data_IF_241037334175
#
_entry.id   IF_241037334175
#
_cell.length_a   1.000
_cell.length_b   1.000
_cell.length_c   1.000
_cell.angle_alpha   90.00
_cell.angle_beta   90.00
_cell.angle_gamma   90.00
#
_symmetry.space_group_name_H-M   'P 1'
#
loop_
_entity.id
_entity.type
_entity.pdbx_description
1 polymer ?
#
# COMPACT_ATOMS: atom_id res chain seq x y z
N UNK A 1 26.24 -23.12 39.35
CA UNK A 1 26.31 -23.71 37.91
C UNK A 1 25.90 -25.26 37.80
N UNK A 2 24.90 -25.03 37.19
CA UNK A 2 24.90 -25.87 35.62
C UNK A 2 24.83 -24.85 34.57
N UNK A 3 25.28 -24.90 33.19
CA UNK A 3 25.08 -24.80 31.97
C UNK A 3 23.67 -25.03 30.87
N UNK A 4 23.06 -24.50 30.44
CA UNK A 4 22.40 -24.73 29.20
C UNK A 4 21.21 -23.86 29.37
N UNK A 5 20.06 -23.73 28.30
CA UNK A 5 20.56 -23.36 27.05
C UNK A 5 20.26 -22.55 26.53
N UNK A 6 20.91 -21.67 25.22
CA UNK A 6 20.47 -20.85 24.44
C UNK A 6 19.13 -21.14 23.48
N UNK A 7 18.50 -20.77 23.87
CA UNK A 7 17.03 -21.24 22.94
C UNK A 7 17.06 -19.41 21.48
N UNK A 8 17.44 -20.36 20.39
CA UNK A 8 17.31 -19.50 19.28
C UNK A 8 16.08 -19.33 19.15
N UNK A 9 15.56 -18.05 19.21
CA UNK A 9 14.03 -17.86 18.47
C UNK A 9 13.61 -17.80 17.15
N UNK A 10 13.18 -18.62 16.60
CA UNK A 10 12.93 -18.32 14.81
C UNK A 10 11.50 -17.66 14.66
N UNK A 11 12.04 -16.55 14.22
CA UNK A 11 10.86 -15.62 13.40
C UNK A 11 10.09 -16.47 13.17
N UNK A 12 8.59 -16.32 13.20
CA UNK A 12 7.21 -16.83 12.68
C UNK A 12 7.84 -16.66 11.34
N UNK A 13 7.98 -17.82 10.60
CA UNK A 13 7.85 -18.40 8.95
C UNK A 13 6.37 -18.62 8.85
N UNK A 14 5.64 -18.04 8.44
CA UNK A 14 4.44 -18.00 7.09
C UNK A 14 4.79 -19.49 6.50
N UNK A 15 3.84 -20.25 6.32
CA UNK A 15 4.67 -21.46 5.62
C UNK A 15 4.85 -20.71 3.86
N UNK A 16 5.75 -21.34 2.87
CA UNK A 16 5.83 -21.14 1.22
C UNK A 16 5.18 -21.29 0.73
N UNK A 17 4.74 -20.09 0.14
CA UNK A 17 3.45 -20.99 -1.09
C UNK A 17 3.58 -21.69 -2.30
N UNK A 18 2.92 -22.60 -2.86
CA UNK A 18 3.07 -23.56 -3.83
C UNK A 18 3.25 -22.84 -4.81
N UNK A 19 3.67 -23.47 -6.05
CA UNK A 19 5.01 -22.93 -7.33
C UNK A 19 4.05 -22.39 -8.28
N UNK A 20 2.87 -22.14 -8.39
CA UNK A 20 2.18 -21.53 -9.37
C UNK A 20 1.26 -20.17 -9.30
N UNK A 21 1.61 -19.75 -8.32
CA UNK A 21 0.54 -18.63 -7.78
C UNK A 21 1.17 -17.08 -8.14
N UNK A 22 0.76 -16.12 -8.77
CA UNK A 22 0.87 -14.46 -8.95
C UNK A 22 1.04 -14.10 -7.48
N UNK A 23 1.47 -14.13 -6.73
CA UNK A 23 1.25 -13.58 -4.87
C UNK A 23 1.81 -12.10 -5.83
N UNK A 24 0.72 -11.47 -5.57
CA UNK A 24 0.54 -9.89 -5.62
C UNK A 24 0.57 -9.46 -4.03
N UNK A 25 1.81 -10.01 -3.37
CA UNK A 25 1.85 -9.54 -1.76
C UNK A 25 2.64 -8.70 -2.05
N UNK A 26 2.31 -7.07 -1.76
CA UNK A 26 3.03 -6.29 -0.70
C UNK A 26 4.11 -7.20 -0.02
N UNK A 27 5.29 -7.51 0.02
CA UNK A 27 6.26 -8.01 0.33
C UNK A 27 6.61 -6.77 1.11
N UNK A 28 6.32 -6.68 2.47
CA UNK A 28 6.39 -5.19 3.17
C UNK A 28 8.27 -6.27 3.95
N UNK A 29 9.54 -5.90 3.59
CA UNK A 29 10.66 -5.99 4.36
C UNK A 29 10.29 -5.94 5.44
N UNK A 30 10.47 -7.09 6.60
CA UNK A 30 10.85 -6.87 8.11
C UNK A 30 11.25 -5.99 8.33
N UNK A 31 11.17 -5.69 9.59
CA UNK A 31 10.10 -4.82 9.96
C UNK A 31 10.88 -3.19 10.05
N UNK A 32 10.71 -1.98 9.82
CA UNK A 32 10.77 -0.57 10.40
C UNK A 32 9.82 0.42 9.61
N UNK A 33 8.50 0.74 10.77
CA UNK A 33 7.64 1.78 10.73
C UNK A 33 7.42 2.10 9.28
N UNK A 34 5.97 1.97 8.80
CA UNK A 34 5.40 2.06 7.79
C UNK A 34 4.06 3.42 7.81
N UNK A 35 3.88 3.90 8.96
CA UNK A 35 3.40 4.72 8.96
C UNK A 35 3.91 5.68 10.35
N UNK A 36 3.86 6.88 9.98
CA UNK A 36 4.49 7.94 10.89
C UNK A 36 6.15 7.75 11.38
N UNK A 37 6.48 7.44 10.43
CA UNK A 37 8.32 7.39 10.28
C UNK A 37 9.12 8.23 10.77
N UNK A 38 8.30 9.76 10.87
CA UNK A 38 8.65 11.05 11.65
C UNK A 38 7.89 11.19 12.66
N UNK A 39 7.91 11.52 13.95
CA UNK A 39 6.87 11.88 15.00
C UNK A 39 6.27 13.30 14.70
N UNK A 40 4.80 13.57 14.59
CA UNK A 40 4.34 14.65 13.78
C UNK A 40 4.28 15.70 15.03
N UNK A 41 5.49 16.33 15.27
CA UNK A 41 5.84 17.80 16.16
C UNK A 41 5.65 18.52 15.05
N UNK A 42 5.60 20.02 15.54
CA UNK A 42 4.77 21.16 14.30
C UNK A 42 6.60 21.45 13.48
N UNK A 43 7.69 21.07 14.52
CA UNK A 43 9.49 21.36 13.64
C UNK A 43 9.61 20.56 12.18
N UNK A 44 9.00 18.98 12.39
CA UNK A 44 9.08 18.29 11.19
C UNK A 44 8.00 19.00 9.83
N UNK A 45 7.49 19.68 10.03
CA UNK A 45 6.77 19.90 8.59
C UNK A 45 7.17 21.28 7.66
N UNK A 46 8.36 21.58 8.61
CA UNK A 46 9.11 22.83 7.54
C UNK A 46 10.25 22.19 6.79
N UNK A 47 10.75 20.83 7.40
CA UNK A 47 12.44 20.98 6.77
C UNK A 47 11.92 19.57 5.91
N UNK A 48 12.10 19.79 4.01
CA UNK A 48 11.69 18.83 3.42
C UNK A 48 13.67 18.77 3.08
N UNK A 49 14.38 18.19 3.81
CA UNK A 49 15.94 17.90 3.12
C UNK A 49 16.16 16.67 3.32
N UNK A 50 15.97 15.95 1.77
CA UNK A 50 16.81 14.69 1.68
C UNK A 50 17.94 14.26 2.44
N UNK A 51 18.42 13.28 2.99
CA UNK A 51 19.39 12.40 4.12
C UNK A 51 20.49 12.27 2.86
N UNK A 52 21.64 13.16 2.99
CA UNK A 52 22.80 13.35 2.52
C UNK A 52 23.14 11.69 2.39
N UNK A 53 23.62 11.07 1.63
CA UNK A 53 24.68 9.79 1.09
C UNK A 53 25.47 9.92 1.33
N UNK A 54 25.93 9.47 2.45
CA UNK A 54 27.92 9.04 3.06
C UNK A 54 28.39 8.06 2.29
N UNK A 55 29.10 8.46 1.59
CA UNK A 55 30.15 7.17 1.10
C UNK A 55 30.92 7.12 1.46
N UNK A 56 30.62 5.60 2.37
CA UNK A 56 31.71 4.99 3.12
C UNK A 56 32.52 3.80 1.76
N UNK A 57 34.36 4.28 1.74
CA UNK A 57 35.24 3.72 1.02
C UNK A 57 35.50 2.62 1.48
N UNK A 58 35.79 1.35 0.81
CA UNK A 58 35.67 -0.33 1.61
C UNK A 58 37.69 -0.45 0.91
N UNK A 59 38.27 -0.78 2.00
CA UNK A 59 39.47 -0.81 1.21
C UNK A 59 39.55 -2.32 0.52
N UNK A 60 40.99 -2.11 -0.28
CA UNK A 60 40.96 -3.53 -1.10
C UNK A 60 41.99 -4.77 -0.17
N UNK A 61 41.82 -5.65 -0.16
CA UNK A 61 43.06 -6.64 -0.25
C UNK A 61 42.54 -8.18 -0.39
N UNK A 62 43.61 -8.69 -1.02
CA UNK A 62 43.82 -10.08 -1.79
C UNK A 62 43.46 -11.31 -1.35
N UNK A 63 44.11 -12.07 -2.54
CA UNK A 63 44.43 -13.33 -2.71
C UNK A 63 43.15 -14.45 -1.88
N UNK A 64 42.97 -15.16 -3.25
CA UNK A 64 42.73 -16.61 -3.19
C UNK A 64 41.36 -17.05 -2.21
N UNK A 65 40.50 -17.46 -2.27
CA UNK A 65 39.60 -19.37 -2.45
C UNK A 65 38.59 -19.16 -3.09
N UNK A 66 38.88 -19.98 -4.29
CA UNK A 66 37.59 -20.50 -4.64
C UNK A 66 36.12 -21.13 -3.75
N UNK A 67 35.31 -20.30 -3.31
CA UNK A 67 34.22 -21.05 -3.09
C UNK A 67 32.87 -20.39 -3.60
N UNK A 68 32.20 -21.20 -4.67
CA UNK A 68 31.56 -20.95 -5.44
C UNK A 68 29.95 -20.73 -4.32
N UNK A 69 30.12 -18.97 -3.93
CA UNK A 69 29.16 -18.66 -3.46
C UNK A 69 27.83 -18.96 -4.29
N UNK A 70 27.06 -19.78 -4.47
CA UNK A 70 25.92 -19.85 -5.18
C UNK A 70 24.98 -18.68 -4.41
N UNK A 71 24.89 -17.28 -5.02
CA UNK A 71 24.22 -15.95 -5.11
C UNK A 71 23.20 -16.46 -5.19
N UNK A 72 22.38 -16.50 -3.84
CA UNK A 72 20.85 -16.93 -3.98
C UNK A 72 20.46 -15.55 -4.77
N UNK A 73 19.45 -15.98 -5.93
CA UNK A 73 19.07 -15.41 -7.17
C UNK A 73 17.88 -15.00 -6.71
N UNK A 74 17.86 -13.29 -6.09
CA UNK A 74 16.90 -12.43 -5.25
C UNK A 74 15.80 -13.24 -6.13
N UNK A 75 14.62 -13.07 -5.69
CA UNK A 75 13.08 -13.88 -5.97
C UNK A 75 12.43 -12.83 -6.27
N UNK A 76 12.72 -12.12 -5.65
CA UNK A 76 11.70 -10.33 -5.99
C UNK A 76 12.54 -8.85 -6.71
N UNK A 77 12.44 -8.08 -6.77
CA UNK A 77 12.71 -6.78 -6.91
C UNK A 77 11.46 -5.97 -7.16
N UNK A 78 12.28 -4.78 -6.32
CA UNK A 78 11.83 -3.71 -6.21
C UNK A 78 11.30 -2.70 -7.39
N UNK A 79 9.80 -2.26 -7.59
CA UNK A 79 9.66 -1.54 -8.85
C UNK A 79 9.56 -0.20 -8.69
N UNK A 80 8.56 0.08 -7.06
CA UNK A 80 8.92 1.16 -6.66
C UNK A 80 9.09 1.40 -5.65
N UNK A 81 9.23 2.53 -4.71
CA UNK A 81 9.48 2.79 -3.50
C UNK A 81 9.43 4.64 -3.31
N UNK A 82 8.11 4.60 -2.57
CA UNK A 82 7.82 6.53 -2.61
C UNK A 82 7.12 6.50 -1.31
N UNK A 83 7.79 7.71 -0.64
CA UNK A 83 7.93 8.27 0.85
C UNK A 83 7.27 10.17 0.73
N UNK A 84 6.08 10.38 1.45
CA UNK A 84 5.66 11.53 2.02
C UNK A 84 4.75 11.84 3.20
N UNK A 85 5.87 12.65 3.97
CA UNK A 85 5.90 12.84 5.24
C UNK A 85 6.15 11.58 5.48
N UNK A 86 5.17 10.72 6.50
CA UNK A 86 4.83 9.52 7.46
C UNK A 86 4.14 8.54 6.76
N UNK A 87 4.17 8.73 5.43
CA UNK A 87 3.38 7.60 4.36
C UNK A 87 4.21 6.97 3.56
N UNK A 88 4.59 5.95 3.50
CA UNK A 88 5.53 5.37 2.97
C UNK A 88 4.77 4.13 2.04
N UNK A 89 5.37 3.45 0.73
CA UNK A 89 4.92 2.46 -0.20
C UNK A 89 6.11 1.98 -1.15
N UNK A 90 6.06 0.74 -0.96
CA UNK A 90 6.68 -0.02 -1.65
C UNK A 90 5.78 -1.02 -2.18
N UNK A 91 6.53 -1.22 -3.34
CA UNK A 91 5.73 -2.75 -4.33
C UNK A 91 7.17 -3.23 -5.04
N UNK A 92 7.02 -4.61 -4.53
CA UNK A 92 7.72 -5.90 -4.43
C UNK A 92 7.38 -6.55 -5.48
N UNK A 93 8.04 -7.28 -7.07
CA UNK A 93 7.08 -8.30 -7.93
C UNK A 93 8.27 -9.10 -7.55
N UNK A 94 8.19 -10.22 -8.27
CA UNK A 94 8.56 -11.54 -8.49
C UNK A 94 9.78 -11.44 -9.95
N UNK A 95 10.87 -11.09 -9.78
CA UNK A 95 12.22 -11.38 -11.01
C UNK A 95 11.28 -11.95 -12.07
N UNK A 96 10.94 -12.85 -12.33
CA UNK A 96 10.47 -13.37 -13.77
C UNK A 96 9.35 -12.52 -14.39
N UNK A 97 8.33 -11.78 -13.62
CA UNK A 97 7.12 -11.17 -14.11
C UNK A 97 7.79 -9.46 -14.58
N UNK A 98 8.77 -9.09 -13.88
CA UNK A 98 9.81 -7.65 -14.20
C UNK A 98 9.10 -7.16 -15.38
N UNK A 99 9.48 -8.32 -16.58
CA UNK A 99 9.71 -7.87 -18.13
C UNK A 99 8.45 -7.67 -18.37
N UNK A 100 7.36 -7.59 -17.74
CA UNK A 100 5.85 -8.32 -17.92
C UNK A 100 5.45 -6.56 -17.13
N UNK A 101 5.95 -5.79 -16.81
CA UNK A 101 5.44 -4.38 -16.27
C UNK A 101 5.42 -3.16 -16.80
N UNK A 102 4.42 -2.31 -17.20
CA UNK A 102 4.80 -1.41 -18.36
C UNK A 102 4.20 -0.27 -17.50
N UNK A 103 4.02 0.96 -18.18
CA UNK A 103 3.11 2.08 -17.52
C UNK A 103 3.41 2.71 -15.96
N UNK A 104 4.24 1.95 -15.70
CA UNK A 104 4.45 2.36 -14.10
C UNK A 104 4.46 3.85 -13.88
N UNK A 105 3.53 4.45 -12.90
CA UNK A 105 3.24 5.41 -12.62
C UNK A 105 2.99 5.71 -10.91
N UNK A 106 3.24 7.20 -10.54
CA UNK A 106 3.18 7.08 -9.02
C UNK A 106 2.45 8.94 -8.67
N UNK A 107 1.64 8.72 -7.77
CA UNK A 107 1.27 9.72 -7.74
C UNK A 107 1.28 10.12 -6.16
N UNK A 108 1.30 11.29 -5.46
CA UNK A 108 0.81 11.61 -4.08
C UNK A 108 0.09 12.97 -3.92
N UNK A 109 -0.82 12.54 -3.04
CA UNK A 109 -2.18 13.58 -3.02
C UNK A 109 -1.99 13.87 -1.11
N UNK A 110 -1.38 15.13 -0.99
CA UNK A 110 -1.44 15.60 0.63
C UNK A 110 -2.92 16.00 0.95
N UNK A 111 -3.42 15.88 2.32
CA UNK A 111 -4.38 16.24 2.40
C UNK A 111 -4.68 16.39 4.01
N UNK A 112 -3.14 16.90 4.86
CA UNK A 112 -3.17 17.12 6.19
C UNK A 112 -3.44 18.71 6.28
N UNK A 113 -2.37 19.40 7.05
CA UNK A 113 -2.65 20.67 7.35
C UNK A 113 -3.40 21.71 6.49
N UNK A 114 -4.41 22.69 6.20
CA UNK A 114 -4.86 23.44 5.66
C UNK A 114 -5.11 22.50 4.37
N UNK A 115 -6.02 21.31 4.25
CA UNK A 115 -6.40 20.38 3.07
C UNK A 115 -5.64 19.71 2.65
N UNK A 116 -4.31 20.24 2.18
CA UNK A 116 -3.00 19.96 0.97
C UNK A 116 -1.54 19.29 1.41
N UNK A 117 -1.44 19.83 2.98
CA UNK A 117 -0.31 19.26 3.12
C UNK A 117 0.28 18.04 3.27
N UNK A 118 1.45 16.74 3.52
CA UNK A 118 1.96 15.58 3.17
C UNK A 118 1.57 14.79 4.75
N UNK A 119 1.14 15.39 5.79
CA UNK A 119 1.07 14.89 6.88
C UNK A 119 -0.03 13.77 6.87
N UNK A 120 -0.94 13.87 6.23
CA UNK A 120 -2.21 13.25 5.57
C UNK A 120 -2.66 13.28 4.25
N UNK A 121 -3.00 12.15 3.81
CA UNK A 121 -3.52 11.89 2.30
C UNK A 121 -3.34 10.39 1.91
N UNK A 122 -2.45 10.42 0.70
CA UNK A 122 -2.28 8.93 -0.28
C UNK A 122 -0.65 9.06 -0.47
N UNK A 123 -0.45 7.74 -1.21
CA UNK A 123 0.62 7.50 -2.48
C UNK A 123 0.00 6.42 -3.42
N UNK A 124 -0.36 6.80 -4.55
CA UNK A 124 -1.09 5.89 -5.26
C UNK A 124 0.40 5.49 -6.43
N UNK A 125 0.52 3.82 -6.30
CA UNK A 125 1.04 3.48 -7.33
C UNK A 125 0.57 2.41 -8.32
N UNK A 126 0.67 2.84 -9.87
CA UNK A 126 0.04 2.36 -11.02
C UNK A 126 1.11 1.45 -11.57
N UNK A 127 0.58 0.19 -12.37
CA UNK A 127 1.35 -0.32 -13.08
C UNK A 127 0.55 -1.44 -14.01
N UNK A 128 0.59 -1.57 -15.29
CA UNK A 128 0.23 -2.73 -16.19
C UNK A 128 1.39 -4.19 -15.83
N UNK A 129 0.58 -5.18 -15.57
CA UNK A 129 1.36 -6.43 -15.79
C UNK A 129 0.57 -7.21 -16.86
N UNK A 130 1.14 -7.17 -17.96
CA UNK A 130 0.70 -7.49 -19.19
C UNK A 130 -0.63 -6.90 -19.30
N UNK A 131 -1.96 -7.18 -19.81
CA UNK A 131 -3.15 -6.34 -20.23
C UNK A 131 -3.80 -5.78 -18.69
N UNK A 132 -3.53 -6.50 -17.71
CA UNK A 132 -4.27 -5.95 -15.98
C UNK A 132 -3.38 -4.98 -15.69
N UNK A 133 -4.04 -3.48 -15.56
CA UNK A 133 -4.02 -2.53 -14.57
C UNK A 133 -4.13 -2.84 -12.79
N UNK A 134 -3.12 -2.74 -12.44
CA UNK A 134 -2.73 -2.38 -10.83
C UNK A 134 -2.81 -1.15 -10.17
N UNK A 135 -3.03 -0.80 -9.27
CA UNK A 135 -3.29 0.39 -8.67
C UNK A 135 -3.37 0.02 -7.37
N UNK A 136 -2.04 0.74 -6.42
CA UNK A 136 -2.63 0.43 -5.43
C UNK A 136 -2.47 1.78 -4.54
N UNK A 137 -3.21 2.00 -3.68
CA UNK A 137 -3.55 3.14 -2.65
C UNK A 137 -3.03 2.97 -1.33
N UNK A 138 -1.89 3.67 -1.33
CA UNK A 138 -1.49 3.70 0.56
C UNK A 138 -2.04 5.31 1.27
N UNK A 139 -3.11 5.50 2.02
CA UNK A 139 -3.33 6.35 2.56
C UNK A 139 -3.06 6.28 4.20
N UNK A 140 -3.30 7.72 4.59
CA UNK A 140 -3.13 8.07 6.49
C UNK A 140 -4.26 9.20 6.33
N UNK A 141 -5.60 9.14 6.38
CA UNK A 141 -6.45 10.18 6.63
C UNK A 141 -6.90 10.48 7.91
N UNK A 142 -7.67 11.31 7.99
CA UNK A 142 -7.83 12.54 9.03
C UNK A 142 -8.19 11.89 10.44
N UNK A 143 -7.34 12.31 11.26
CA UNK A 143 -7.05 11.49 12.85
C UNK A 143 -8.24 12.48 13.50
N UNK A 144 -8.89 11.60 14.65
CA UNK A 144 -9.77 12.24 15.37
C UNK A 144 -11.12 11.19 16.10
N UNK A 145 -11.22 11.17 17.09
CA UNK A 145 -12.54 10.39 17.80
C UNK A 145 -13.54 11.35 18.48
N UNK A 146 -13.85 12.96 17.93
CA UNK A 146 -14.92 14.30 17.85
C UNK A 146 -15.86 13.31 17.31
N UNK A 147 -16.91 13.23 17.35
CA UNK A 147 -18.25 13.70 16.55
C UNK A 147 -17.97 14.47 15.62
N UNK A 148 -18.31 13.72 14.14
CA UNK A 148 -18.09 14.37 12.83
C UNK A 148 -16.48 14.42 12.67
N UNK A 149 -15.71 14.01 13.34
CA UNK A 149 -14.63 13.66 12.57
C UNK A 149 -14.49 12.60 11.58
N UNK A 150 -15.51 11.69 11.51
CA UNK A 150 -15.58 10.79 10.25
C UNK A 150 -15.90 11.59 9.25
N UNK A 151 -16.96 13.01 8.76
CA UNK A 151 -16.72 13.83 8.01
C UNK A 151 -15.45 13.97 7.26
N UNK A 152 -14.37 14.64 7.87
CA UNK A 152 -12.88 15.09 7.55
C UNK A 152 -12.53 13.56 6.77
N UNK A 153 -13.11 12.49 7.21
CA UNK A 153 -12.39 11.26 6.93
C UNK A 153 -12.77 11.15 5.20
N UNK A 154 -14.21 11.34 5.26
CA UNK A 154 -15.34 11.07 3.98
C UNK A 154 -15.19 12.24 3.18
N UNK A 155 -14.20 13.36 3.54
CA UNK A 155 -13.89 14.24 2.68
C UNK A 155 -12.56 14.16 1.72
N UNK A 156 -11.36 13.20 2.93
CA UNK A 156 -10.53 13.07 2.70
C UNK A 156 -10.47 11.76 1.18
N UNK A 157 -11.45 10.71 1.26
CA UNK A 157 -11.68 9.77 0.97
C UNK A 157 -12.60 10.76 -0.43
N UNK A 158 -12.92 11.06 -0.82
CA UNK A 158 -13.33 11.68 -1.83
C UNK A 158 -12.40 12.23 -2.36
N UNK A 159 -11.60 13.11 -2.12
CA UNK A 159 -10.77 14.20 -2.35
C UNK A 159 -9.58 12.71 -3.30
N UNK A 160 -9.35 12.45 -2.58
CA UNK A 160 -7.87 11.00 -2.52
C UNK A 160 -8.94 10.44 -4.17
N UNK A 161 -10.03 10.03 -4.10
CA UNK A 161 -11.08 9.26 -5.06
C UNK A 161 -11.20 10.32 -6.48
N UNK A 162 -11.01 11.62 -6.39
CA UNK A 162 -11.10 12.29 -7.50
C UNK A 162 -9.96 12.88 -7.93
N UNK A 163 -9.00 13.06 -7.35
CA UNK A 163 -7.27 13.51 -7.80
C UNK A 163 -6.35 12.30 -7.96
N UNK A 164 -6.81 11.00 -7.32
CA UNK A 164 -6.38 9.86 -7.98
C UNK A 164 -7.11 9.42 -9.50
N UNK A 165 -6.62 9.95 -10.34
CA UNK A 165 -7.20 9.53 -11.91
C UNK A 165 -7.31 8.15 -12.50
N UNK A 166 -8.17 6.98 -12.20
CA UNK A 166 -8.54 5.90 -12.06
C UNK A 166 -8.87 5.67 -13.34
N UNK A 167 -8.11 5.62 -14.59
CA UNK A 167 -8.78 5.58 -15.78
C UNK A 167 -9.81 4.61 -15.87
N UNK A 168 -10.41 4.71 -15.30
CA UNK A 168 -11.66 3.77 -15.58
C UNK A 168 -12.36 3.53 -16.78
N UNK A 169 -12.25 2.60 -17.29
CA UNK A 169 -12.37 1.73 -18.67
C UNK A 169 -13.67 2.34 -19.21
N UNK A 170 -14.37 3.31 -18.41
CA UNK A 170 -15.79 3.74 -19.13
C UNK A 170 -15.69 5.33 -19.86
N UNK A 171 -14.17 5.84 -19.39
CA UNK A 171 -13.89 7.04 -20.15
C UNK A 171 -13.14 6.77 -21.32
N UNK A 172 -13.29 6.09 -21.75
CA UNK A 172 -12.79 5.71 -23.40
C UNK A 172 -13.95 5.82 -24.09
N UNK A 173 -13.87 6.56 -25.66
CA UNK A 173 -14.40 6.39 -26.65
C UNK A 173 -14.25 5.60 -27.47
N UNK A 174 -15.56 4.66 -28.05
CA UNK A 174 -15.97 3.85 -28.26
C UNK A 174 -14.70 3.36 -29.76
N UNK A 175 -13.84 3.18 -30.03
CA UNK A 175 -13.38 2.90 -30.61
C UNK A 175 -12.78 1.65 -31.01
N UNK A 176 -14.09 0.62 -31.64
CA UNK A 176 -14.24 -0.45 -32.21
C UNK A 176 -13.17 -1.37 -32.13
N UNK A 177 -12.50 -1.34 -30.91
CA UNK A 177 -11.54 -2.87 -30.70
C UNK A 177 -11.53 -2.80 -28.58
N UNK A 178 -12.63 -3.20 -28.46
CA UNK A 178 -12.99 -3.36 -26.78
C UNK A 178 -11.92 -4.22 -25.82
N UNK A 179 -10.41 -3.56 -25.94
CA UNK A 179 -9.72 -4.18 -24.96
C UNK A 179 -10.42 -3.97 -23.72
N UNK A 180 -11.28 -4.60 -23.12
CA UNK A 180 -11.43 -4.59 -21.78
C UNK A 180 -10.25 -4.54 -20.89
N UNK A 181 -9.76 -3.52 -20.91
CA UNK A 181 -8.55 -3.51 -19.60
C UNK A 181 -9.07 -3.60 -18.75
N UNK A 182 -8.41 -4.63 -17.62
CA UNK A 182 -9.06 -5.20 -16.31
C UNK A 182 -8.38 -4.13 -15.03
N UNK A 183 -8.99 -3.63 -14.32
CA UNK A 183 -8.18 -2.66 -13.90
C UNK A 183 -8.98 -3.11 -12.11
N UNK A 184 -7.49 -3.45 -11.38
CA UNK A 184 -7.80 -3.85 -9.82
C UNK A 184 -6.80 -2.90 -9.27
N UNK A 185 -8.25 -2.18 -8.38
CA UNK A 185 -7.30 -1.78 -7.51
C UNK A 185 -7.75 -2.02 -5.83
N UNK A 186 -6.24 -1.31 -5.06
CA UNK A 186 -6.50 -2.09 -3.89
C UNK A 186 -6.35 -0.70 -2.80
N UNK A 187 -7.20 -0.41 -2.10
CA UNK A 187 -6.28 0.56 -0.69
C UNK A 187 -6.26 0.13 0.44
N UNK A 188 -5.45 0.32 0.96
CA UNK A 188 -5.11 0.27 2.06
C UNK A 188 -4.44 1.22 3.12
N UNK A 189 -4.03 1.22 4.66
CA UNK A 189 -3.63 2.20 5.17
C UNK A 189 -4.36 2.46 6.58
N UNK A 190 -3.66 3.38 7.24
CA UNK A 190 -4.48 3.91 8.24
C UNK A 190 -5.68 4.85 7.83
N UNK A 191 -7.07 4.12 7.38
CA UNK A 191 -8.40 5.05 7.32
C UNK A 191 -8.89 5.94 8.27
N UNK A 192 -7.93 5.48 9.91
CA UNK A 192 -8.25 6.51 10.95
C UNK A 192 -9.96 6.00 11.62
N UNK A 193 -11.09 5.33 10.56
CA UNK A 193 -12.45 5.21 11.13
C UNK A 193 -12.15 4.47 12.71
N UNK A 194 -13.04 5.33 13.52
CA UNK A 194 -13.08 5.46 14.60
C UNK A 194 -14.58 3.97 15.00
N UNK A 195 -14.63 3.19 16.45
CA UNK A 195 -15.56 2.64 16.86
C UNK A 195 -16.67 3.68 17.59
N UNK A 196 -17.87 3.61 17.27
CA UNK A 196 -18.83 4.62 17.55
C UNK A 196 -19.72 4.20 19.39
N UNK A 197 -18.58 4.48 19.67
CA UNK A 197 -18.98 3.53 21.21
C UNK A 197 -17.90 4.14 22.22
N UNK A 198 -18.75 4.01 23.55
CA UNK A 198 -17.60 5.11 24.43
C UNK A 198 -16.39 4.06 25.00
N UNK A 199 -15.64 4.61 25.62
CA UNK A 199 -14.51 3.64 25.99
C UNK A 199 -14.50 2.49 26.73
N UNK A 200 -15.86 2.53 27.67
CA UNK A 200 -16.30 1.23 28.42
C UNK A 200 -17.24 -0.09 27.82
N UNK A 201 -17.61 0.60 27.24
CA UNK A 201 -18.93 -0.21 26.36
C UNK A 201 -17.88 -1.20 25.26
N UNK A 202 -16.71 -0.06 24.20
CA UNK A 202 -16.09 -0.99 23.87
C UNK A 202 -15.23 -1.94 24.87
N UNK A 203 -14.45 -1.76 25.88
CA UNK A 203 -14.05 -2.62 26.55
C UNK A 203 -14.71 -3.99 27.34
N UNK A 204 -16.25 -3.81 27.46
CA UNK A 204 -16.60 -4.72 27.82
C UNK A 204 -17.36 -5.85 26.89
N UNK A 205 -17.46 -5.34 25.23
CA UNK A 205 -17.36 -6.45 24.11
C UNK A 205 -16.05 -7.03 23.60
N UNK A 206 -14.68 -5.97 23.54
CA UNK A 206 -13.35 -6.40 24.02
C UNK A 206 -13.19 -7.94 24.88
N UNK A 207 -13.50 -7.45 26.11
CA UNK A 207 -13.40 -8.80 27.36
C UNK A 207 -14.05 -10.04 26.72
N UNK A 208 -14.92 -10.08 26.07
CA UNK A 208 -15.98 -11.49 25.62
C UNK A 208 -15.59 -11.63 24.18
N UNK A 209 -14.63 -10.72 23.12
CA UNK A 209 -14.36 -11.01 22.13
C UNK A 209 -15.87 -10.97 21.26
N UNK A 210 -16.57 -10.08 21.15
CA UNK A 210 -17.68 -9.84 20.64
C UNK A 210 -17.17 -8.86 19.44
N UNK A 211 -16.55 -9.63 18.33
CA UNK A 211 -16.46 -8.71 17.00
C UNK A 211 -17.52 -8.29 16.00
N UNK A 212 -18.54 -8.86 16.52
CA UNK A 212 -19.92 -8.66 15.67
C UNK A 212 -20.71 -7.11 15.86
N UNK A 213 -20.93 -7.22 17.20
CA UNK A 213 -21.55 -6.28 18.22
C UNK A 213 -20.18 -5.00 17.84
N UNK A 214 -19.07 -4.84 18.07
CA UNK A 214 -18.04 -3.77 18.10
C UNK A 214 -18.40 -3.25 16.25
N UNK A 215 -17.95 -4.06 15.59
CA UNK A 215 -18.32 -4.16 13.46
C UNK A 215 -19.31 -3.27 13.19
N UNK A 216 -20.23 -3.61 14.06
CA UNK A 216 -21.80 -2.82 13.82
C UNK A 216 -21.75 -1.24 14.25
N UNK A 217 -20.53 -0.73 14.85
CA UNK A 217 -20.35 0.29 15.34
C UNK A 217 -19.13 1.00 15.05
N UNK A 218 -18.65 0.51 14.10
CA UNK A 218 -17.30 0.87 13.14
C UNK A 218 -17.51 1.69 12.30
N UNK A 219 -17.02 2.99 12.28
CA UNK A 219 -17.76 4.62 11.04
C UNK A 219 -17.11 3.97 9.85
N UNK A 220 -16.14 3.56 9.62
CA UNK A 220 -15.89 2.77 8.12
C UNK A 220 -17.12 2.05 7.56
N UNK A 221 -17.70 0.99 8.47
CA UNK A 221 -18.82 -0.11 7.72
C UNK A 221 -20.24 1.08 7.70
N UNK A 222 -20.57 1.81 9.14
CA UNK A 222 -21.64 2.80 8.93
C UNK A 222 -21.88 3.55 7.57
N UNK A 223 -20.23 4.49 7.39
CA UNK A 223 -19.90 5.31 6.46
C UNK A 223 -20.19 4.77 4.73
N UNK A 224 -19.78 3.11 4.68
CA UNK A 224 -19.96 2.57 3.65
C UNK A 224 -21.43 1.75 3.13
N UNK A 225 -21.95 1.39 4.43
CA UNK A 225 -23.55 1.23 4.59
C UNK A 225 -24.48 1.77 3.72
N UNK A 226 -24.01 3.46 3.92
CA UNK A 226 -25.02 4.81 3.71
C UNK A 226 -24.29 5.03 2.36
N UNK A 227 -23.46 4.74 1.55
CA UNK A 227 -23.04 4.88 0.55
C UNK A 227 -22.35 6.00 0.47
N UNK A 228 -21.65 6.24 1.90
CA UNK A 228 -21.14 7.87 1.44
C UNK A 228 -19.82 7.93 1.05
N UNK A 229 -18.99 6.64 1.59
CA UNK A 229 -17.76 6.46 1.14
C UNK A 229 -17.62 4.94 0.26
N UNK A 230 -16.26 4.73 -0.39
CA UNK A 230 -16.22 3.27 -0.80
C UNK A 230 -17.66 2.53 -1.54
N UNK A 231 -18.06 3.58 -2.25
CA UNK A 231 -19.34 2.90 -3.01
C UNK A 231 -18.86 1.97 -4.22
N UNK A 232 -19.13 0.34 -3.95
CA UNK A 232 -18.67 -0.66 -4.83
C UNK A 232 -17.32 -1.47 -4.36
N UNK A 233 -16.69 -0.85 -3.63
CA UNK A 233 -15.92 -1.47 -3.19
C UNK A 233 -15.64 -2.55 -2.04
N UNK A 234 -14.62 -3.42 -2.24
CA UNK A 234 -14.79 -4.85 -0.99
C UNK A 234 -14.16 -4.59 -0.17
N UNK A 235 -14.40 -5.06 0.84
CA UNK A 235 -13.82 -5.33 2.10
C UNK A 235 -13.12 -6.79 2.92
N UNK A 236 -12.88 -7.80 3.17
CA UNK A 236 -12.67 -8.75 3.61
C UNK A 236 -13.40 -8.74 5.20
N UNK A 237 -14.08 -9.82 5.58
CA UNK A 237 -14.94 -10.21 7.50
C UNK A 237 -13.60 -10.14 7.70
N UNK A 238 -13.67 -8.84 9.18
CA UNK A 238 -12.52 -9.20 10.04
C UNK A 238 -13.27 -10.20 10.96
N UNK A 239 -12.00 -10.62 11.51
CA UNK A 239 -12.42 -11.93 12.41
C UNK A 239 -10.91 -11.60 13.49
N UNK A 240 -10.36 -10.19 13.18
CA UNK A 240 -9.24 -10.35 14.21
C UNK A 240 -9.38 -9.37 15.25
N UNK A 241 -8.84 -8.85 16.53
CA UNK A 241 -9.45 -7.19 17.67
C UNK A 241 -8.94 -6.29 16.84
N UNK A 242 -9.56 -5.15 17.18
CA UNK A 242 -8.64 -3.68 17.28
C UNK A 242 -7.58 -3.44 17.01
N UNK A 243 -6.72 -3.04 15.90
CA UNK A 243 -5.64 -2.58 15.93
C UNK A 243 -4.78 -1.61 16.34
N UNK A 244 -5.80 -0.67 16.72
CA UNK A 244 -5.54 0.64 17.43
C UNK A 244 -6.17 0.34 19.10
N UNK A 245 -5.73 1.58 19.87
CA UNK A 245 -4.21 1.76 20.42
C UNK A 245 -3.73 0.94 20.88
N UNK A 246 -2.52 0.58 20.93
CA UNK A 246 -1.90 -0.59 21.92
C UNK A 246 -0.63 0.56 22.94
N UNK A 247 -0.44 -0.21 23.87
CA UNK A 247 0.34 0.82 24.34
C UNK A 247 2.10 0.26 24.25
N UNK A 248 2.83 0.66 24.33
CA UNK A 248 4.31 0.87 23.78
C UNK A 248 4.74 -0.74 24.15
N UNK A 249 5.55 -1.71 23.34
CA UNK A 249 5.78 -3.11 23.19
C UNK A 249 4.72 -3.95 24.52
N UNK A 250 3.72 -3.67 24.26
CA UNK A 250 2.56 -4.55 25.18
C UNK A 250 1.21 -4.63 24.21
N UNK A 251 0.42 -5.68 24.82
CA UNK A 251 -0.39 -6.74 23.95
C UNK A 251 -1.59 -5.83 24.66
N UNK A 252 -1.59 -4.96 25.80
CA UNK A 252 -2.85 -3.93 26.50
C UNK A 252 -2.68 -2.64 25.29
N UNK A 253 -4.45 -2.34 25.76
CA UNK A 253 -4.51 -1.29 25.03
C UNK A 253 -4.35 0.31 25.68
N UNK A 254 -3.88 1.08 25.17
CA UNK A 254 -3.82 2.30 26.07
C UNK A 254 -4.71 2.90 26.81
N UNK A 255 -5.74 2.32 26.91
CA UNK A 255 -6.55 3.00 27.93
C UNK A 255 -7.01 2.19 29.09
N UNK A 256 -6.13 1.16 29.36
CA UNK A 256 -6.25 -0.16 30.37
C UNK A 256 -5.17 0.59 31.40
N UNK A 257 -4.66 1.12 31.32
CA UNK A 257 -3.09 1.48 32.10
C UNK A 257 -3.27 2.98 33.05
N UNK A 258 -4.52 3.64 32.89
CA UNK A 258 -4.12 5.38 32.72
C UNK A 258 -5.24 5.77 34.22
N UNK A 259 -4.55 5.92 35.30
CA UNK A 259 -5.10 6.14 36.00
C UNK A 259 -5.00 8.01 36.15
N UNK A 260 -4.61 8.25 35.10
CA UNK A 260 -4.63 10.04 34.98
C UNK A 260 -3.96 10.57 33.98
N UNK A 261 -5.19 11.75 33.74
CA UNK A 261 -4.85 13.15 32.49
C UNK A 261 -4.67 12.73 31.44
N UNK A 262 -3.63 11.32 30.79
CA UNK A 262 -3.86 11.37 29.49
C UNK A 262 -5.00 11.32 29.00
N UNK A 263 -5.26 11.68 27.49
CA UNK A 263 -6.38 11.34 26.74
C UNK A 263 -6.60 9.72 26.45
N UNK A 264 -7.54 9.27 27.06
CA UNK A 264 -7.89 7.73 27.07
C UNK A 264 -8.75 8.01 25.65
N UNK A 265 -7.97 6.67 24.54
CA UNK A 265 -8.34 6.68 23.36
C UNK A 265 -8.82 5.30 23.38
N UNK A 266 -10.08 5.32 22.68
CA UNK A 266 -11.27 4.00 22.24
C UNK A 266 -10.69 3.05 21.45
N UNK A 267 -10.05 1.46 21.51
CA UNK A 267 -9.67 0.99 20.14
C UNK A 267 -10.74 1.18 19.46
N UNK A 268 -9.81 1.07 18.06
CA UNK A 268 -10.29 1.12 16.47
C UNK A 268 -10.08 0.02 15.35
N UNK A 269 -10.25 -0.52 14.56
CA UNK A 269 -9.75 -0.93 13.19
C UNK A 269 -9.46 0.13 12.22
N UNK A 270 -8.37 1.12 12.70
CA UNK A 270 -8.05 2.26 11.63
C UNK A 270 -7.49 1.73 10.90
N UNK A 271 -6.57 0.51 10.92
CA UNK A 271 -6.14 -0.08 9.89
C UNK A 271 -6.61 -0.86 8.79
N UNK A 272 -6.75 -0.42 7.46
CA UNK A 272 -7.95 -1.72 6.36
C UNK A 272 -7.18 -1.66 4.78
N UNK A 273 -7.96 -2.40 4.23
CA UNK A 273 -7.72 -3.14 3.25
C UNK A 273 -9.11 -3.09 2.49
N UNK A 274 -9.05 -2.56 1.46
CA UNK A 274 -10.45 -2.39 0.35
C UNK A 274 -9.89 -2.78 -1.07
N UNK A 275 -10.79 -3.17 -1.81
CA UNK A 275 -10.35 -3.71 -3.02
C UNK A 275 -11.72 -2.87 -4.27
N UNK A 276 -11.35 -2.76 -5.26
CA UNK A 276 -12.18 -2.39 -6.60
C UNK A 276 -11.61 -2.92 -7.83
N UNK A 277 -12.49 -3.16 -8.91
CA UNK A 277 -12.48 -4.40 -9.69
C UNK A 277 -13.01 -6.08 -9.48
N UNK A 278 -13.17 -6.53 -10.67
CA UNK A 278 -13.44 -7.76 -10.38
C UNK A 278 -11.98 -9.25 -10.69
N UNK A 279 -12.45 -10.29 -10.87
CA UNK A 279 -11.60 -11.60 -10.68
C UNK A 279 -10.55 -11.29 -9.33
N UNK A 280 -10.69 -10.99 -8.15
CA UNK A 280 -10.18 -11.07 -6.88
C UNK A 280 -11.47 -12.16 -6.33
N UNK A 281 -10.19 -12.94 -5.84
CA UNK A 281 -10.43 -13.59 -4.36
C UNK A 281 -9.29 -13.40 -3.21
N UNK A 282 -9.93 -12.99 -2.36
CA UNK A 282 -9.90 -13.01 -0.79
C UNK A 282 -9.10 -14.41 -0.24
N UNK A 283 -7.72 -14.39 -0.12
CA UNK A 283 -7.24 -15.76 0.25
C UNK A 283 -7.02 -15.27 1.93
N UNK A 284 -6.77 -14.41 2.39
CA UNK A 284 -6.63 -13.98 3.83
C UNK A 284 -6.70 -12.49 4.13
N UNK A 285 -7.63 -12.25 5.26
CA UNK A 285 -7.46 -10.80 5.66
C UNK A 285 -6.71 -11.16 7.53
N UNK A 286 -5.74 -10.18 7.93
CA UNK A 286 -5.16 -10.72 8.69
C UNK A 286 -4.64 -9.55 9.80
N UNK A 287 -4.38 -9.68 11.13
CA UNK A 287 -3.63 -8.55 11.50
C UNK A 287 -2.20 -9.54 12.13
N UNK A 288 -1.21 -8.67 12.15
CA UNK A 288 -0.33 -9.45 12.63
C UNK A 288 0.19 -8.84 14.34
N UNK A 289 1.16 -9.71 14.84
CA UNK A 289 1.40 -9.69 16.38
C UNK A 289 2.58 -8.58 16.65
N UNK A 290 3.20 -7.70 15.42
CA UNK A 290 4.17 -7.04 16.13
C UNK A 290 3.86 -5.82 17.12
N UNK A 291 4.71 -5.48 17.59
CA UNK A 291 4.79 -4.85 18.97
C UNK A 291 5.23 -3.50 18.77
N UNK A 292 6.13 -3.24 17.60
CA UNK A 292 7.04 -1.97 17.90
C UNK A 292 6.33 -0.48 17.11
N UNK A 293 4.82 -0.60 17.30
CA UNK A 293 3.89 0.78 17.26
C UNK A 293 3.02 0.02 18.44
N UNK A 294 2.30 1.32 18.73
CA UNK A 294 1.01 1.82 18.98
C UNK A 294 -0.33 1.03 18.34
N UNK A 295 -0.17 0.44 16.63
CA UNK A 295 -0.80 0.11 15.57
C UNK A 295 -0.06 -1.62 15.53
N UNK A 296 -1.47 -2.29 15.13
CA UNK A 296 -0.76 -3.60 14.80
C UNK A 296 -1.17 -3.82 12.96
N UNK A 297 0.43 -4.24 12.38
CA UNK A 297 -0.20 -4.46 11.11
C UNK A 297 -0.90 -5.72 10.49
N UNK A 298 -1.67 -5.15 9.58
CA UNK A 298 -2.36 -5.55 8.66
C UNK A 298 -2.40 -5.61 7.32
N UNK A 299 -2.56 -7.52 7.08
CA UNK A 299 -1.84 -7.76 5.91
C UNK A 299 -3.28 -8.59 4.94
N UNK A 300 -3.34 -8.06 3.89
CA UNK A 300 -4.46 -8.93 2.81
C UNK A 300 -3.70 -9.57 1.72
N UNK A 301 -4.01 -10.77 1.67
CA UNK A 301 -3.81 -11.94 0.58
C UNK A 301 -4.63 -12.26 -0.38
N UNK A 302 -4.64 -12.07 -1.47
CA UNK A 302 -5.31 -12.12 -2.82
C UNK A 302 -4.37 -13.18 -3.75
N UNK A 303 -5.80 -13.94 -4.60
CA UNK A 303 -5.39 -14.31 -5.78
C UNK A 303 -5.83 -13.44 -6.99
N UNK A 304 -5.36 -13.16 -8.07
CA UNK A 304 -5.94 -12.04 -8.76
C UNK A 304 -6.01 -12.68 -10.51
N UNK A 305 -6.58 -12.61 -10.89
CA UNK A 305 -6.90 -13.02 -12.80
C UNK A 305 -5.71 -11.64 -13.52
N UNK A 306 -5.00 -12.41 -14.24
CA UNK A 306 -4.29 -11.00 -15.06
C UNK A 306 -4.63 -11.43 -16.83
N UNK A 307 -5.07 -11.09 -17.17
CA UNK A 307 -5.22 -11.15 -18.90
C UNK A 307 -3.96 -10.72 -19.18
N UNK A 308 -3.34 -11.41 -19.94
CA UNK A 308 -2.18 -12.26 -20.92
C UNK A 308 -2.41 -11.56 -22.11
N UNK A 309 -1.64 -11.00 -23.46
CA UNK A 309 -1.77 -10.86 -24.54
C UNK A 309 -1.56 -12.52 -25.65
N UNK A 310 -3.08 -12.80 -25.86
CA UNK A 310 -2.68 -14.00 -27.07
C UNK A 310 -1.70 -13.73 -27.91
N UNK A 311 -0.41 -14.20 -28.11
CA UNK A 311 0.91 -14.64 -28.78
C UNK A 311 0.31 -14.80 -30.07
N UNK A 312 -0.12 -13.67 -30.87
CA UNK A 312 0.11 -13.84 -32.33
C UNK A 312 0.54 -15.00 -32.62
N UNK A 313 0.40 -15.63 -33.65
CA UNK A 313 1.18 -16.61 -34.20
C UNK A 313 2.03 -15.58 -35.30
N UNK A 314 3.56 -15.93 -35.11
CA UNK A 314 4.52 -15.53 -36.18
C UNK A 314 3.95 -15.66 -37.35
N UNK A 315 3.33 -14.84 -38.29
CA UNK A 315 2.93 -14.80 -39.45
C UNK A 315 4.67 -15.06 -40.16
N UNK A 316 5.34 -16.08 -40.36
CA UNK A 316 6.32 -16.02 -41.14
C UNK A 316 6.14 -14.36 -42.00
N UNK A 317 6.89 -13.71 -41.97
CA UNK A 317 6.72 -12.84 -43.50
C UNK A 317 7.97 -14.02 -44.55
N UNK A 318 6.94 -14.42 -45.13
CA UNK A 318 7.15 -14.68 -46.73
C UNK A 318 7.40 -13.55 -47.45
N UNK A 319 9.05 -13.66 -47.82
CA UNK A 319 9.49 -12.42 -48.13
C UNK A 319 9.26 -12.83 -50.02
N UNK A 320 7.75 -11.19 -49.92
CA UNK A 320 7.40 -11.36 -51.48
C UNK A 320 7.33 -9.23 -51.39
N UNK A 321 8.57 -8.81 -51.79
CA UNK A 321 8.37 -7.86 -52.88
C UNK A 321 7.37 -6.76 -52.57
N UNK A 322 8.29 -5.78 -51.51
CA UNK A 322 7.82 -4.05 -51.65
C UNK A 322 9.19 -3.47 -52.25
N UNK A 323 8.84 -2.79 -53.35
CA UNK A 323 9.65 -1.30 -54.22
C UNK A 323 9.93 -0.66 -52.99
N UNK A 324 10.80 0.29 -52.75
CA UNK A 324 10.56 1.24 -52.09
C UNK A 324 11.24 2.08 -52.58
N UNK A 325 10.32 3.21 -52.85
CA UNK A 325 11.07 4.64 -53.37
C UNK A 325 11.72 5.52 -52.26
N UNK A 326 12.66 6.19 -53.15
CA UNK A 326 13.48 7.02 -52.24
C UNK A 326 12.65 8.42 -51.51
N UNK A 327 13.60 8.79 -50.62
CA UNK A 327 13.51 9.63 -49.67
C UNK A 327 12.41 10.46 -49.45
N UNK A 328 12.67 10.90 -48.30
CA UNK A 328 12.45 12.58 -47.45
C UNK A 328 12.94 12.52 -45.99
N UNK A 329 13.99 12.66 -46.48
CA UNK A 329 14.75 13.28 -44.43
C UNK A 329 13.54 14.94 -44.12
N UNK A 330 13.36 14.71 -43.05
CA UNK A 330 13.28 15.87 -41.93
C UNK A 330 13.88 15.79 -40.43
N UNK A 331 14.18 16.69 -40.37
CA UNK A 331 15.06 16.63 -39.26
C UNK A 331 14.45 16.83 -37.99
N UNK A 332 15.23 16.85 -37.00
CA UNK A 332 14.20 16.84 -35.16
C UNK A 332 14.32 18.54 -34.91
N UNK A 333 12.86 18.48 -34.54
CA UNK A 333 12.68 20.17 -33.82
C UNK A 333 12.92 19.83 -32.37
N UNK A 334 13.96 20.72 -31.58
CA UNK A 334 13.72 20.36 -30.07
C UNK A 334 12.87 21.98 -30.19
N UNK A 335 12.09 21.85 -28.79
CA UNK A 335 11.79 23.20 -28.48
C UNK A 335 12.31 23.57 -26.91
N UNK A 336 12.34 23.86 -26.96
CA UNK A 336 13.18 25.19 -25.79
C UNK A 336 11.85 26.02 -25.73
N UNK A 337 11.02 26.58 -24.15
CA UNK A 337 10.19 27.44 -24.21
C UNK A 337 10.96 28.50 -23.27
N UNK A 338 11.69 29.71 -23.62
CA UNK A 338 11.75 30.26 -22.24
C UNK A 338 11.62 30.95 -21.47
N UNK A 339 11.77 31.44 -19.91
CA UNK A 339 11.32 31.81 -19.09
C UNK A 339 10.49 33.44 -19.55
N UNK A 340 9.64 33.43 -19.00
CA UNK A 340 9.49 35.59 -19.14
C UNK A 340 9.49 35.90 -17.28
N UNK A 341 10.75 36.37 -16.88
CA UNK A 341 10.59 37.33 -15.88
C UNK A 341 9.62 38.10 -16.14
N UNK A 342 8.45 39.08 -15.42
CA UNK A 342 7.72 40.51 -15.35
C UNK A 342 7.23 40.28 -13.99
#
# INVERSE_FOLDING_TARGET
MPRGTQRHFSAARFPPPLPSKLVGGIAGPVPRRFQEIVPLNAGNVLTTVPPRRKRRAEPADDGRSGCHFRRTQQKYSLIASRQMVGIFVNIWVRRELVQHIGHLRIYSVGRGMMGYLGNKGCISVSFSLHQTTFCFVCSHLASGEREGDELRRNSDVSEILKSTQFQTSAELPDEGFQRRYSIIIIWLGDLNYRIALSYTETKRLLETNNWDALLQRDQLRTEREAGRVFKGWNEGRIYFAPTYKYSNNSDAYAGEIVSSSKKRRTPAWCDRILWHGEGFQLLSYARGESKFSDHRPVCGVFLVEVSVAASRPRKDLDSTNLRVGPEEFLSPTIIYAPARDT
#
